data_IF_716774292639
#
_entry.id   IF_716774292639
#
_cell.length_a   1.000
_cell.length_b   1.000
_cell.length_c   1.000
_cell.angle_alpha   90.00
_cell.angle_beta   90.00
_cell.angle_gamma   90.00
#
_symmetry.space_group_name_H-M   'P 1'
#
loop_
_entity.id
_entity.type
_entity.pdbx_description
1 polymer ?
#
# COMPACT_ATOMS: atom_id res chain seq x y z
N UNK A 1 45.53 2.39 45.24
CA UNK A 1 44.41 2.94 45.00
C UNK A 1 44.01 3.13 44.14
N UNK A 2 42.59 2.21 44.01
CA UNK A 2 41.77 1.63 42.83
C UNK A 2 41.00 3.25 42.27
N UNK A 3 41.11 3.58 41.51
CA UNK A 3 40.03 4.99 41.12
C UNK A 3 38.38 4.11 40.34
N UNK A 4 37.78 4.91 41.06
CA UNK A 4 36.30 4.37 40.63
C UNK A 4 35.89 4.14 39.00
N UNK A 5 35.51 3.26 38.25
CA UNK A 5 34.42 3.62 37.02
C UNK A 5 33.62 4.81 37.41
N UNK A 6 33.50 5.91 36.22
CA UNK A 6 32.07 6.77 36.93
C UNK A 6 32.03 6.00 35.01
N UNK A 7 30.34 5.56 35.75
CA UNK A 7 29.55 5.32 35.20
C UNK A 7 29.19 6.47 34.32
N UNK A 8 28.98 6.50 33.09
CA UNK A 8 28.64 7.04 31.93
C UNK A 8 27.19 6.52 31.72
N UNK A 9 26.22 7.25 32.74
CA UNK A 9 24.47 7.27 32.34
C UNK A 9 24.57 7.20 30.82
N UNK A 10 23.38 6.67 30.25
CA UNK A 10 22.97 6.68 29.06
C UNK A 10 21.97 8.18 29.13
N UNK A 11 22.85 8.82 28.49
CA UNK A 11 22.46 9.50 27.63
C UNK A 11 21.62 9.74 26.72
N UNK A 12 20.36 10.47 26.41
CA UNK A 12 19.81 9.68 24.57
C UNK A 12 20.59 10.68 24.25
N UNK A 13 21.28 9.61 22.94
CA UNK A 13 22.53 10.37 22.10
C UNK A 13 21.13 10.71 20.53
N UNK A 14 20.87 12.63 21.14
CA UNK A 14 20.14 12.97 20.08
C UNK A 14 20.52 12.98 18.71
N UNK A 15 21.41 12.53 18.45
CA UNK A 15 21.70 11.86 17.07
C UNK A 15 21.01 10.84 16.28
N UNK A 16 20.69 9.85 16.98
CA UNK A 16 20.44 8.80 17.15
C UNK A 16 19.08 8.81 17.08
N UNK A 17 18.25 9.67 17.72
CA UNK A 17 17.23 10.10 17.80
C UNK A 17 16.55 10.60 15.80
N UNK A 18 17.67 11.72 15.94
CA UNK A 18 17.15 11.96 14.83
C UNK A 18 17.64 11.36 13.40
N UNK A 19 18.19 10.71 13.76
CA UNK A 19 18.28 9.38 13.05
C UNK A 19 17.65 8.37 12.46
N UNK A 20 16.51 8.12 13.59
CA UNK A 20 15.21 7.39 13.57
C UNK A 20 14.34 8.17 12.78
N UNK A 21 14.34 9.21 12.97
CA UNK A 21 13.31 9.92 12.33
C UNK A 21 13.69 10.49 10.57
N UNK A 22 15.19 11.01 10.40
CA UNK A 22 15.25 11.42 8.87
C UNK A 22 15.63 9.97 7.69
N UNK A 23 16.08 9.21 8.48
CA UNK A 23 17.08 7.66 7.58
C UNK A 23 15.75 6.91 6.97
N UNK A 24 14.41 6.87 7.74
CA UNK A 24 13.22 6.64 6.66
C UNK A 24 12.77 7.27 4.98
N UNK A 25 13.15 8.57 5.54
CA UNK A 25 12.79 9.57 3.99
C UNK A 25 14.15 9.50 3.15
N UNK A 26 15.34 9.09 3.03
CA UNK A 26 16.33 8.56 2.18
C UNK A 26 15.91 7.50 1.34
N UNK A 27 16.48 7.81 -0.20
CA UNK A 27 15.98 7.41 -1.49
C UNK A 27 17.23 6.25 -0.59
N UNK A 28 17.44 4.98 -1.52
CA UNK A 28 18.45 4.14 -1.71
C UNK A 28 19.95 4.25 -1.62
N UNK A 29 20.33 5.45 -2.40
CA UNK A 29 21.58 5.75 -2.66
C UNK A 29 22.13 6.65 -1.31
N UNK A 30 21.31 7.48 -1.02
CA UNK A 30 21.95 8.01 0.41
C UNK A 30 21.72 7.10 1.52
N UNK A 31 20.80 6.10 1.71
CA UNK A 31 20.76 5.31 2.70
C UNK A 31 21.86 4.61 2.83
N UNK A 32 22.51 4.14 1.38
CA UNK A 32 24.30 3.36 1.20
C UNK A 32 25.43 4.06 1.87
N UNK A 33 25.05 5.54 1.40
CA UNK A 33 25.86 6.40 1.43
C UNK A 33 25.87 6.99 3.20
N UNK A 34 24.77 6.94 3.73
CA UNK A 34 24.89 6.80 5.42
C UNK A 34 25.39 5.36 6.27
N UNK A 35 25.08 4.51 5.77
CA UNK A 35 25.91 3.34 5.97
C UNK A 35 27.09 2.69 5.87
N UNK A 36 27.62 3.71 5.36
CA UNK A 36 29.17 3.45 4.96
C UNK A 36 30.08 4.29 5.88
N UNK A 37 29.13 5.60 6.78
CA UNK A 37 29.86 6.05 7.75
C UNK A 37 30.33 5.50 8.66
N UNK A 38 29.54 4.98 9.69
CA UNK A 38 29.56 4.43 11.12
C UNK A 38 28.95 2.97 11.39
N UNK A 39 29.48 2.26 12.10
CA UNK A 39 28.43 0.82 12.85
C UNK A 39 27.40 1.14 13.01
N UNK A 40 27.13 2.31 13.75
CA UNK A 40 25.62 2.85 14.50
C UNK A 40 24.55 2.86 13.35
N UNK A 41 25.03 3.57 12.52
CA UNK A 41 24.36 4.48 11.08
C UNK A 41 23.87 3.12 9.84
N UNK A 42 24.90 2.15 10.32
CA UNK A 42 25.14 0.76 9.49
C UNK A 42 23.77 0.07 9.96
N UNK A 43 23.73 -0.57 11.37
CA UNK A 43 23.09 -0.79 12.04
C UNK A 43 21.31 -0.37 11.57
N UNK A 44 21.58 1.29 11.75
CA UNK A 44 19.98 1.71 11.83
C UNK A 44 19.75 1.21 10.30
N UNK A 45 20.08 1.59 8.99
CA UNK A 45 20.30 1.58 7.79
C UNK A 45 19.90 0.11 7.60
N UNK A 46 20.34 -1.01 8.18
CA UNK A 46 19.96 -2.51 7.97
C UNK A 46 18.92 -2.48 8.56
N UNK A 47 17.99 -2.04 9.90
CA UNK A 47 17.12 -2.19 10.31
C UNK A 47 15.88 -1.43 9.21
N UNK A 48 16.01 -0.29 9.00
CA UNK A 48 15.01 -0.08 7.93
C UNK A 48 15.17 -0.59 7.16
N UNK A 49 16.43 -1.00 6.26
CA UNK A 49 16.28 -2.05 5.18
C UNK A 49 15.33 -2.89 4.99
N UNK A 50 15.35 -3.84 6.01
CA UNK A 50 14.61 -4.69 6.48
C UNK A 50 13.25 -4.78 6.76
N UNK A 51 13.04 -3.25 7.19
CA UNK A 51 11.34 -3.07 7.41
C UNK A 51 11.00 -2.53 5.90
N UNK A 52 11.64 -1.82 4.74
CA UNK A 52 11.53 -1.84 3.78
C UNK A 52 11.10 -2.81 3.11
N UNK A 53 12.18 -4.06 2.99
CA UNK A 53 12.00 -5.29 2.61
C UNK A 53 10.07 -5.91 3.50
N UNK A 54 10.04 -5.81 4.18
CA UNK A 54 8.56 -6.62 5.02
C UNK A 54 7.16 -5.68 4.09
N UNK A 55 7.65 -4.46 3.94
CA UNK A 55 6.43 -4.17 3.36
C UNK A 55 6.46 -2.70 1.90
N UNK A 56 6.38 -2.96 1.15
CA UNK A 56 6.37 -1.99 -0.09
C UNK A 56 5.00 -1.67 0.05
N UNK A 57 4.13 -1.68 0.79
CA UNK A 57 2.70 -0.36 0.83
C UNK A 57 3.25 0.42 1.72
N UNK A 58 4.28 0.12 2.84
CA UNK A 58 4.58 1.31 3.85
C UNK A 58 3.54 1.28 4.55
N UNK A 59 2.37 0.21 5.00
CA UNK A 59 1.33 0.30 5.70
C UNK A 59 -0.15 1.11 5.28
N UNK A 60 0.18 1.19 3.83
CA UNK A 60 -0.95 1.99 3.39
C UNK A 60 -1.96 1.02 2.81
N UNK A 61 -1.66 -0.74 2.81
CA UNK A 61 -2.71 -1.72 2.26
C UNK A 61 -2.91 -2.36 3.40
N UNK A 62 -4.00 -3.09 3.55
CA UNK A 62 -4.81 -4.32 4.81
C UNK A 62 -3.36 -5.20 5.45
N UNK A 63 -3.02 -5.45 4.20
CA UNK A 63 -1.95 -6.85 4.86
C UNK A 63 -0.68 -6.14 3.93
N UNK A 64 0.80 -6.15 4.51
CA UNK A 64 1.85 -6.07 4.02
C UNK A 64 2.12 -6.59 2.76
N UNK A 65 2.88 -6.01 2.00
CA UNK A 65 3.27 -6.48 0.71
C UNK A 65 4.90 -6.80 0.79
N UNK A 66 5.40 -8.42 1.04
CA UNK A 66 6.35 -7.83 1.10
C UNK A 66 7.28 -8.63 -0.26
N UNK A 67 8.66 -7.95 -0.14
CA UNK A 67 9.87 -8.45 -1.18
C UNK A 67 10.30 -9.54 -0.56
N UNK A 68 10.73 -10.37 -1.82
CA UNK A 68 11.12 -11.68 -2.08
C UNK A 68 12.25 -11.54 -3.09
N UNK A 69 13.67 -11.70 -2.88
CA UNK A 69 14.93 -11.82 -3.66
C UNK A 69 15.72 -12.51 -3.11
N UNK A 70 15.35 -14.19 -3.99
CA UNK A 70 16.38 -15.29 -4.10
C UNK A 70 17.74 -15.28 -4.80
N UNK A 71 17.44 -13.74 -5.80
CA UNK A 71 18.47 -13.99 -6.95
C UNK A 71 19.75 -13.08 -7.37
N UNK A 72 19.53 -11.95 -6.05
CA UNK A 72 20.74 -10.79 -6.29
C UNK A 72 20.51 -10.36 -4.94
N UNK A 73 21.26 -9.21 -4.50
CA UNK A 73 21.98 -8.50 -3.30
C UNK A 73 21.06 -6.91 -3.02
N UNK A 74 19.86 -6.99 -4.38
CA UNK A 74 18.97 -6.10 -4.34
C UNK A 74 17.87 -5.72 -3.15
N UNK A 75 18.05 -5.74 -2.32
CA UNK A 75 17.06 -5.89 -1.03
C UNK A 75 15.54 -5.82 -2.00
N UNK A 76 14.72 -4.41 -2.27
CA UNK A 76 13.67 -4.23 -2.58
C UNK A 76 13.27 -2.97 -3.83
N UNK A 77 12.52 -2.97 -4.82
CA UNK A 77 12.40 -2.16 -5.75
C UNK A 77 12.53 -0.89 -4.68
N UNK A 78 12.85 0.44 -5.54
CA UNK A 78 12.33 1.54 -4.94
C UNK A 78 11.53 2.63 -5.87
N UNK A 79 10.45 2.88 -5.30
CA UNK A 79 9.29 3.11 -5.98
C UNK A 79 8.18 3.89 -5.09
N UNK A 80 7.42 5.22 -5.49
CA UNK A 80 6.38 5.87 -3.97
C UNK A 80 5.65 5.25 -4.21
N UNK A 81 4.91 4.51 -3.50
CA UNK A 81 3.87 3.60 -3.31
C UNK A 81 2.29 4.78 -2.80
N UNK A 82 1.27 4.41 -3.62
CA UNK A 82 -0.19 5.03 -3.45
C UNK A 82 -1.00 4.03 -3.64
N UNK A 83 -1.84 4.23 -2.93
CA UNK A 83 -3.43 3.54 -3.01
C UNK A 83 -4.60 3.29 -4.04
N UNK A 84 -4.48 5.06 -3.98
CA UNK A 84 -5.30 6.14 -4.74
C UNK A 84 -4.64 6.61 -6.41
N UNK A 85 -5.40 6.50 -7.37
CA UNK A 85 -4.72 7.25 -8.62
C UNK A 85 -4.67 9.11 -8.25
N UNK A 86 -2.66 8.97 -8.24
CA UNK A 86 -3.13 10.59 -8.39
C UNK A 86 -2.98 11.38 -9.72
N UNK A 87 -4.48 12.26 -9.35
CA UNK A 87 -4.96 13.28 -11.10
C UNK A 87 -3.74 14.02 -11.03
N UNK A 88 -2.96 14.23 -11.93
CA UNK A 88 -2.22 15.19 -12.45
C UNK A 88 -2.43 17.02 -12.17
N UNK A 89 -2.19 16.61 -11.02
CA UNK A 89 -2.11 18.92 -11.05
C UNK A 89 -0.97 18.97 -10.46
N UNK A 90 -0.06 19.47 -11.40
CA UNK A 90 0.95 19.55 -11.63
C UNK A 90 2.00 20.88 -10.84
N UNK A 91 1.74 20.30 -9.58
CA UNK A 91 2.32 21.50 -8.70
C UNK A 91 2.53 20.84 -7.25
N UNK A 92 2.39 19.49 -7.49
CA UNK A 92 2.74 18.51 -6.07
C UNK A 92 4.26 18.73 -5.72
N UNK A 93 5.23 19.99 -5.24
CA UNK A 93 6.52 19.54 -5.33
C UNK A 93 6.96 18.91 -4.15
N UNK A 94 7.81 17.92 -4.77
CA UNK A 94 8.40 16.88 -3.99
C UNK A 94 8.14 15.89 -3.20
N UNK A 95 7.36 14.58 -4.03
CA UNK A 95 7.04 13.91 -3.78
C UNK A 95 8.31 12.82 -3.00
N UNK A 96 8.49 13.33 -1.47
CA UNK A 96 9.09 12.18 -0.67
C UNK A 96 8.27 11.31 0.44
N UNK A 97 8.58 10.06 0.81
CA UNK A 97 7.58 9.42 1.63
C UNK A 97 8.38 8.56 2.35
N UNK A 98 8.41 8.69 4.00
CA UNK A 98 8.51 8.06 4.75
C UNK A 98 8.60 6.32 4.26
N UNK A 99 9.79 5.59 4.56
CA UNK A 99 9.56 4.38 4.62
C UNK A 99 10.70 3.26 5.56
N UNK A 100 9.99 2.39 6.43
CA UNK A 100 10.45 1.50 7.17
C UNK A 100 10.99 2.96 8.34
N UNK A 101 10.11 3.52 8.67
CA UNK A 101 9.69 3.97 10.09
C UNK A 101 9.54 2.96 11.16
N UNK A 102 10.55 3.67 12.83
CA UNK A 102 9.29 2.32 13.74
C UNK A 102 8.24 3.68 14.23
N UNK A 103 7.99 4.38 13.80
CA UNK A 103 6.54 5.17 14.12
C UNK A 103 5.30 4.02 13.66
N UNK A 104 4.74 3.59 14.31
CA UNK A 104 3.36 3.70 13.62
C UNK A 104 3.03 4.89 13.45
N UNK A 105 2.80 4.81 11.86
CA UNK A 105 1.61 5.91 11.56
C UNK A 105 0.77 6.02 12.17
N UNK A 106 -0.19 6.78 12.92
CA UNK A 106 -1.43 6.68 13.29
C UNK A 106 -2.25 5.97 12.79
N UNK A 107 -3.21 5.23 12.59
CA UNK A 107 -3.78 4.83 12.04
C UNK A 107 -5.12 5.48 11.49
N UNK A 108 -5.17 7.05 12.26
CA UNK A 108 -5.82 8.42 12.03
C UNK A 108 -5.40 9.46 11.33
N UNK A 109 -3.75 9.52 10.55
CA UNK A 109 -4.13 9.87 9.44
C UNK A 109 -4.84 8.92 8.50
N UNK A 110 -6.72 9.65 8.40
CA UNK A 110 -7.30 8.88 7.69
C UNK A 110 -6.80 9.58 5.88
N UNK A 111 -7.52 9.28 4.94
CA UNK A 111 -7.13 9.31 3.45
C UNK A 111 -6.40 11.37 3.41
N UNK A 112 -5.30 11.14 2.79
CA UNK A 112 -4.99 12.80 2.83
C UNK A 112 -5.83 13.47 2.52
N UNK A 113 -6.65 14.17 3.39
CA UNK A 113 -8.27 14.60 3.02
C UNK A 113 -7.95 15.93 1.89
N UNK A 114 -7.08 15.93 0.78
CA UNK A 114 -6.37 17.00 -0.36
C UNK A 114 -6.51 16.39 -1.48
N UNK A 115 -6.85 15.77 -1.53
CA UNK A 115 -6.74 14.44 -2.76
C UNK A 115 -8.50 13.98 -3.24
N UNK A 116 -8.97 14.08 -2.02
CA UNK A 116 -10.73 13.34 -2.22
C UNK A 116 -11.51 14.82 -2.72
N UNK A 117 -11.15 15.67 -2.78
CA UNK A 117 -12.09 16.83 -3.55
C UNK A 117 -12.35 17.38 -5.07
N UNK A 118 -11.71 16.18 -5.96
CA UNK A 118 -11.93 16.02 -7.05
C UNK A 118 -13.17 15.20 -7.37
N UNK A 119 -14.24 15.76 -6.34
CA UNK A 119 -15.76 14.98 -7.05
C UNK A 119 -16.07 15.06 -8.12
N UNK A 120 -15.40 14.14 -9.12
CA UNK A 120 -15.59 13.96 -10.12
C UNK A 120 -16.95 13.14 -10.09
N UNK A 121 -18.08 13.93 -10.05
CA UNK A 121 -19.47 13.81 -10.26
C UNK A 121 -19.75 13.34 -11.55
N UNK A 122 -19.37 12.63 -12.08
CA UNK A 122 -19.49 11.43 -13.48
C UNK A 122 -19.32 10.11 -13.29
N UNK A 123 -20.47 9.20 -12.25
CA UNK A 123 -20.21 7.77 -12.77
C UNK A 123 -22.10 7.70 -12.41
N UNK A 124 -22.74 7.77 -12.97
CA UNK A 124 -23.88 6.89 -12.53
C UNK A 124 -23.61 5.73 -11.80
N UNK A 125 -23.55 5.44 -10.56
CA UNK A 125 -23.50 4.52 -9.99
C UNK A 125 -24.90 3.70 -10.13
N UNK A 126 -24.91 2.64 -9.81
CA UNK A 126 -26.29 1.82 -9.51
C UNK A 126 -26.84 2.19 -8.35
N UNK A 127 -28.13 3.24 -8.74
CA UNK A 127 -28.88 3.33 -7.84
C UNK A 127 -29.92 2.44 -6.41
N UNK A 128 -29.33 1.74 -6.33
CA UNK A 128 -29.90 0.74 -5.56
C UNK A 128 -30.58 0.93 -4.30
N UNK A 129 -31.53 0.72 -3.72
CA UNK A 129 -31.78 1.32 -2.42
C UNK A 129 -31.81 -0.01 -1.16
N UNK A 130 -31.82 -1.23 -1.69
CA UNK A 130 -31.24 -2.25 -0.70
C UNK A 130 -30.27 -3.36 -1.25
N UNK A 131 -29.54 -3.42 -0.72
CA UNK A 131 -28.39 -4.95 -0.87
C UNK A 131 -28.65 -6.42 0.27
N UNK A 132 -29.65 -5.87 0.96
CA UNK A 132 -29.92 -6.94 2.17
C UNK A 132 -30.41 -7.92 1.68
N UNK A 133 -31.33 -8.72 0.66
CA UNK A 133 -31.92 -9.33 0.37
C UNK A 133 -32.02 -9.70 -1.38
N UNK A 134 -31.16 -10.62 -2.12
CA UNK A 134 -31.11 -11.17 -3.66
C UNK A 134 -32.92 -11.53 -3.95
N UNK A 135 -33.31 -11.64 -4.63
CA UNK A 135 -34.37 -11.84 -5.14
C UNK A 135 -34.78 -13.22 -5.68
N UNK A 136 -33.77 -14.52 -4.95
CA UNK A 136 -33.84 -15.33 -4.83
C UNK A 136 -33.92 -15.81 -3.20
N UNK A 137 -33.51 -14.78 -2.26
CA UNK A 137 -33.28 -15.31 -0.95
C UNK A 137 -32.10 -15.54 -0.04
N UNK A 138 -31.35 -15.41 -1.59
CA UNK A 138 -29.54 -15.38 -1.20
C UNK A 138 -29.10 -14.11 -0.94
N UNK A 139 -28.90 -13.52 0.30
CA UNK A 139 -28.02 -11.94 0.34
C UNK A 139 -27.33 -11.76 -1.02
N UNK A 140 -27.69 -10.37 -1.72
CA UNK A 140 -26.55 -10.20 -2.73
C UNK A 140 -27.29 -8.63 -3.43
N UNK A 141 -26.40 -7.49 -3.32
CA UNK A 141 -26.82 -6.81 -4.42
C UNK A 141 -27.26 -6.82 -5.75
N UNK A 142 -28.73 -6.44 -6.77
CA UNK A 142 -29.01 -6.57 -7.72
C UNK A 142 -27.98 -6.15 -8.69
N UNK A 143 -27.43 -5.28 -8.57
CA UNK A 143 -26.71 -4.49 -8.99
C UNK A 143 -24.75 -5.74 -9.67
N UNK A 144 -24.87 -6.79 -8.60
CA UNK A 144 -23.95 -7.38 -9.08
C UNK A 144 -24.33 -8.30 -10.36
N UNK A 145 -25.44 -8.01 -11.42
CA UNK A 145 -25.46 -8.59 -12.53
C UNK A 145 -25.06 -7.94 -13.51
N UNK A 146 -24.06 -8.77 -14.34
CA UNK A 146 -23.38 -8.20 -15.48
C UNK A 146 -24.36 -7.44 -16.54
N UNK A 147 -24.12 -6.78 -17.04
CA UNK A 147 -24.94 -5.70 -18.17
C UNK A 147 -24.23 -6.81 -18.89
N UNK A 148 -25.31 -7.45 -19.76
CA UNK A 148 -24.97 -8.40 -20.82
C UNK A 148 -25.05 -7.75 -22.26
N UNK A 149 -25.41 -6.63 -22.81
CA UNK A 149 -24.82 -5.58 -23.42
C UNK A 149 -23.45 -5.28 -24.08
N UNK A 150 -22.43 -5.77 -22.73
CA UNK A 150 -21.20 -5.60 -23.25
C UNK A 150 -20.64 -6.47 -23.25
N UNK A 151 -20.88 -7.33 -23.60
CA UNK A 151 -20.35 -8.71 -23.17
C UNK A 151 -19.64 -9.69 -24.41
N UNK A 152 -18.36 -9.04 -24.71
CA UNK A 152 -17.54 -9.73 -25.91
C UNK A 152 -16.82 -10.14 -24.46
N UNK A 153 -16.97 -11.33 -23.64
CA UNK A 153 -16.28 -12.45 -22.67
C UNK A 153 -15.22 -13.09 -23.18
N UNK A 154 -14.84 -13.04 -24.47
CA UNK A 154 -13.88 -13.62 -25.16
C UNK A 154 -12.84 -12.48 -25.24
N UNK A 155 -13.28 -11.31 -24.85
CA UNK A 155 -11.95 -9.94 -25.33
C UNK A 155 -11.71 -9.47 -23.89
N UNK A 156 -12.70 -9.44 -22.73
CA UNK A 156 -12.50 -9.26 -21.79
C UNK A 156 -13.25 -7.48 -21.19
N UNK A 157 -13.71 -6.92 -22.82
CA UNK A 157 -13.94 -5.63 -21.99
C UNK A 157 -15.60 -5.67 -22.09
N UNK A 158 -15.84 -5.38 -20.59
CA UNK A 158 -16.82 -5.38 -19.97
C UNK A 158 -16.83 -4.23 -18.76
N UNK A 159 -17.77 -2.66 -18.74
CA UNK A 159 -17.53 -2.55 -18.05
C UNK A 159 -18.77 -2.59 -16.63
N UNK A 160 -18.02 -3.45 -15.40
CA UNK A 160 -18.82 -3.10 -14.11
C UNK A 160 -19.35 -2.41 -13.57
N UNK A 161 -19.85 -1.48 -13.41
CA UNK A 161 -20.47 -0.37 -12.45
C UNK A 161 -21.14 -0.70 -11.24
N UNK A 162 -19.99 -0.36 -10.04
CA UNK A 162 -20.48 -0.46 -8.87
C UNK A 162 -21.15 0.48 -8.28
N UNK A 163 -21.65 0.03 -6.76
CA UNK A 163 -22.54 1.10 -5.85
C UNK A 163 -21.48 2.34 -5.70
N UNK A 164 -21.59 3.32 -6.19
CA UNK A 164 -21.44 4.62 -5.99
C UNK A 164 -21.46 5.38 -4.20
N UNK A 165 -21.34 6.28 -3.74
CA UNK A 165 -21.93 7.34 -2.62
C UNK A 165 -23.16 7.36 -2.59
N UNK A 166 -23.70 7.59 -4.19
CA UNK A 166 -25.21 7.49 -4.30
C UNK A 166 -26.10 6.54 -3.80
N UNK A 167 -25.73 5.39 -3.53
CA UNK A 167 -26.53 4.12 -3.08
C UNK A 167 -26.16 4.39 -2.13
N UNK A 168 -27.81 3.84 -1.38
CA UNK A 168 -28.30 3.40 0.31
C UNK A 168 -27.43 2.55 0.85
N UNK A 169 -26.73 1.37 0.15
CA UNK A 169 -26.35 -0.01 0.61
C UNK A 169 -24.46 0.11 1.23
N UNK A 170 -24.50 -0.61 2.09
CA UNK A 170 -23.36 -0.56 2.89
C UNK A 170 -21.75 -0.36 2.05
N UNK A 171 -20.99 -0.06 3.03
CA UNK A 171 -19.42 -0.22 2.48
C UNK A 171 -19.02 -1.77 1.82
N UNK A 172 -19.56 -2.29 2.86
CA UNK A 172 -19.75 -3.78 2.65
C UNK A 172 -20.78 -4.77 1.65
N UNK A 173 -20.64 -3.97 0.88
CA UNK A 173 -22.32 -4.23 -0.30
C UNK A 173 -21.13 -4.96 -1.63
N UNK A 174 -21.51 -6.53 -1.80
CA UNK A 174 -20.78 -6.71 -2.67
C UNK A 174 -20.55 -6.59 -3.82
N UNK A 175 -20.77 -5.18 -4.74
CA UNK A 175 -21.06 -4.67 -5.68
C UNK A 175 -19.79 -3.30 -5.53
N UNK A 176 -19.28 -3.35 -4.36
CA UNK A 176 -18.05 -2.67 -4.24
C UNK A 176 -16.71 -2.84 -4.16
N UNK A 177 -16.00 -3.79 -5.21
CA UNK A 177 -15.19 -4.91 -4.67
C UNK A 177 -13.53 -4.00 -4.76
N UNK A 178 -13.65 -3.34 -5.63
CA UNK A 178 -12.52 -2.42 -6.07
C UNK A 178 -11.96 -1.16 -5.06
N UNK A 179 -13.22 -0.65 -4.44
CA UNK A 179 -13.59 0.07 -3.23
C UNK A 179 -12.60 0.02 -2.13
N UNK A 180 -12.54 -1.62 -2.04
CA UNK A 180 -12.35 -2.11 -0.51
C UNK A 180 -10.46 -2.18 -0.59
N UNK A 181 -9.86 -1.96 -1.83
CA UNK A 181 -8.73 -1.78 -1.74
C UNK A 181 -8.09 -3.30 -1.98
N UNK A 182 -6.95 -3.48 -1.85
CA UNK A 182 -6.38 -5.08 -1.66
C UNK A 182 -6.87 -5.86 -0.18
N UNK A 183 -7.74 -6.51 -0.84
CA UNK A 183 -8.22 -7.43 0.06
C UNK A 183 -7.62 -9.05 0.17
N UNK A 184 -6.14 -9.36 -0.54
CA UNK A 184 -5.64 -10.68 -0.70
C UNK A 184 -4.54 -10.20 -0.82
N UNK A 185 -3.71 -11.22 0.13
CA UNK A 185 -2.00 -11.60 0.44
C UNK A 185 -1.43 -11.74 -0.81
N UNK A 186 -0.21 -10.55 -1.09
CA UNK A 186 0.26 -10.61 -2.10
C UNK A 186 1.72 -10.25 -1.55
N UNK A 187 2.99 -10.45 -2.58
CA UNK A 187 3.75 -10.60 -2.30
C UNK A 187 4.57 -10.18 -3.59
N UNK A 188 5.81 -9.43 -3.85
CA UNK A 188 6.98 -8.78 -4.84
C UNK A 188 7.87 -10.47 -4.90
N UNK A 189 8.41 -10.64 -5.84
CA UNK A 189 9.05 -11.48 -6.01
C UNK A 189 10.27 -11.42 -7.13
N UNK A 190 11.67 -11.27 -6.91
CA UNK A 190 12.81 -11.33 -7.98
C UNK A 190 12.63 -12.29 -9.02
N UNK A 191 12.87 -12.37 -10.46
CA UNK A 191 13.06 -13.34 -11.36
C UNK A 191 14.20 -12.86 -11.78
N UNK A 192 15.13 -14.18 -12.07
CA UNK A 192 16.08 -13.59 -13.21
C UNK A 192 16.28 -12.91 -14.64
N UNK A 193 15.12 -13.30 -15.36
CA UNK A 193 15.16 -11.91 -16.64
C UNK A 193 14.07 -11.67 -16.60
N UNK A 194 13.07 -11.50 -15.59
CA UNK A 194 11.55 -10.86 -15.71
C UNK A 194 11.92 -9.46 -14.67
N UNK A 195 12.98 -9.35 -13.91
CA UNK A 195 13.13 -8.82 -13.02
C UNK A 195 12.07 -8.45 -12.15
N UNK A 196 11.28 -7.43 -10.99
CA UNK A 196 10.18 -7.71 -9.99
C UNK A 196 8.95 -8.28 -10.48
N UNK A 197 8.37 -9.01 -9.92
CA UNK A 197 6.64 -9.54 -10.41
C UNK A 197 6.03 -9.65 -9.22
N UNK A 198 4.42 -9.43 -9.29
CA UNK A 198 3.68 -9.64 -7.91
C UNK A 198 3.12 -10.71 -7.94
N UNK A 199 2.98 -11.10 -6.71
CA UNK A 199 2.73 -13.03 -6.57
C UNK A 199 1.36 -12.87 -5.62
N UNK A 200 0.08 -13.80 -5.96
CA UNK A 200 -1.17 -14.17 -4.82
C UNK A 200 0.06 -14.63 -3.94
N UNK A 201 0.24 -14.26 -2.56
CA UNK A 201 0.68 -15.44 -1.50
C UNK A 201 -0.61 -15.90 -0.66
N UNK A 202 -1.60 -16.15 -1.27
CA UNK A 202 -2.74 -17.07 -0.98
C UNK A 202 -3.50 -17.83 -2.02
N UNK A 203 -4.28 -18.50 -1.49
CA UNK A 203 -5.15 -18.76 -2.70
C UNK A 203 -6.26 -17.88 -3.23
N UNK A 204 -6.22 -17.32 -4.16
CA UNK A 204 -7.05 -16.52 -4.89
C UNK A 204 -8.62 -17.14 -5.57
N UNK A 205 -9.88 -17.55 -5.60
CA UNK A 205 -10.96 -17.60 -6.04
C UNK A 205 -10.97 -17.10 -7.38
N UNK A 206 -11.08 -17.86 -8.82
CA UNK A 206 -11.01 -17.42 -9.61
C UNK A 206 -12.47 -16.18 -9.83
N UNK A 207 -12.50 -14.92 -10.50
CA UNK A 207 -13.12 -13.76 -10.55
C UNK A 207 -13.15 -12.50 -9.48
N UNK A 208 -12.25 -13.14 -8.08
CA UNK A 208 -11.64 -12.32 -7.43
C UNK A 208 -11.03 -11.18 -7.65
N UNK A 209 -11.33 -10.24 -6.99
CA UNK A 209 -10.38 -8.65 -7.08
C UNK A 209 -9.31 -8.79 -6.78
N UNK A 210 -8.01 -8.22 -7.26
CA UNK A 210 -6.94 -8.05 -6.58
C UNK A 210 -6.15 -7.26 -6.25
N UNK A 211 -6.18 -6.02 -7.16
CA UNK A 211 -5.63 -4.75 -7.03
C UNK A 211 -6.02 -3.87 -8.24
N UNK A 212 -5.87 -2.85 -8.41
CA UNK A 212 -6.20 -1.79 -9.10
C UNK A 212 -4.97 -1.47 -9.96
N UNK A 213 -4.71 -0.64 -11.05
CA UNK A 213 -3.64 -0.41 -11.50
C UNK A 213 -3.26 1.10 -11.56
N UNK A 214 -3.05 1.84 -10.63
CA UNK A 214 -2.55 3.32 -9.81
C UNK A 214 -1.35 4.10 -10.31
#
# INVERSE_FOLDING_TARGET
MKRPASGCGDQPNLFLEFAELILPWLPPPDMASVSSTCRTLRRMAQAITERRCSDASRGLEKYPIPFCNPVDDEPYAYFLYTSHAVLGNRSSSILSQSWGGNYSCPSKFGPAHELSSLDVDVSEGCCCRECSVGHDGRGGCPCLGFNELLSVVELGVGSRMECGNSCSCSIDCPNRPTQRGIAVKLRIVKHLKKGWGLHAAEFVPRGEFLCEYV
#
